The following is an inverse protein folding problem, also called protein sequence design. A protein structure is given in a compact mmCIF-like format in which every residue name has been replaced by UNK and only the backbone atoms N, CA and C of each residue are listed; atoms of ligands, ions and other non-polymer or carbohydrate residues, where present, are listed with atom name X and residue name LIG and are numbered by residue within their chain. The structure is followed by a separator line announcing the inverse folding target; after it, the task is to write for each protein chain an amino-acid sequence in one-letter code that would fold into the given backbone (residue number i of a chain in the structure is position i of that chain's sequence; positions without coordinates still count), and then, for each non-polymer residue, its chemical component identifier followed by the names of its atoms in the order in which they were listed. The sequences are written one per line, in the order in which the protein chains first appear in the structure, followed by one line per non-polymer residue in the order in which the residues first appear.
data_IF_922997375941
#
_entry.id   IF_922997375941
#
_cell.length_a   1.000
_cell.length_b   1.000
_cell.length_c   1.000
_cell.angle_alpha   90.00
_cell.angle_beta   90.00
_cell.angle_gamma   90.00
#
_symmetry.space_group_name_H-M   'P 1'
#
loop_
_entity.id
_entity.type
_entity.pdbx_description
1 polymer ?
#
# COMPACT_ATOMS: atom_id res chain seq x y z
N UNK A 1 18.90 -3.67 16.11
CA UNK A 1 17.39 -3.67 16.54
C UNK A 1 16.82 -4.53 15.75
N UNK A 2 15.60 -4.77 16.61
CA UNK A 2 15.18 -6.34 15.49
C UNK A 2 13.55 -6.03 14.90
N UNK A 3 13.77 -5.23 13.92
CA UNK A 3 12.39 -4.46 13.58
C UNK A 3 11.88 -5.16 12.40
N UNK A 4 10.86 -4.71 12.29
CA UNK A 4 10.14 -5.88 10.60
C UNK A 4 11.18 -4.88 9.46
N UNK A 5 12.13 -6.20 8.66
CA UNK A 5 13.13 -6.06 7.61
C UNK A 5 13.15 -6.77 7.05
N UNK A 6 13.65 -6.77 5.18
CA UNK A 6 13.72 -7.65 4.59
C UNK A 6 15.33 -7.42 4.79
N UNK A 7 16.14 -9.03 4.89
CA UNK A 7 17.17 -9.15 5.07
C UNK A 7 17.99 -9.51 3.35
N UNK A 8 16.91 -10.33 2.48
CA UNK A 8 17.56 -10.28 1.69
C UNK A 8 16.40 -10.10 0.47
N UNK A 9 17.00 -10.05 -0.86
CA UNK A 9 15.79 -9.95 -1.72
C UNK A 9 16.38 -10.78 -3.60
N UNK A 10 15.64 -11.68 -3.87
CA UNK A 10 16.14 -12.16 -5.26
C UNK A 10 14.70 -11.48 -6.23
N UNK A 11 15.09 -11.63 -7.35
CA UNK A 11 14.58 -11.15 -8.83
C UNK A 11 15.18 -12.18 -9.73
N UNK A 12 14.25 -12.61 -10.43
CA UNK A 12 14.24 -13.44 -11.65
C UNK A 12 12.84 -13.33 -12.41
N UNK A 13 13.74 -13.07 -13.87
CA UNK A 13 13.04 -12.35 -15.01
C UNK A 13 11.67 -11.62 -14.33
N UNK A 14 11.65 -10.49 -13.53
CA UNK A 14 10.92 -9.83 -12.92
C UNK A 14 11.25 -8.03 -13.39
N UNK A 15 10.45 -7.87 -14.64
CA UNK A 15 10.41 -6.02 -15.19
C UNK A 15 11.27 -6.28 -16.19
N UNK A 16 12.24 -5.04 -15.58
CA UNK A 16 14.09 -5.43 -16.39
C UNK A 16 14.90 -6.09 -15.97
N UNK A 17 14.42 -6.64 -14.53
CA UNK A 17 15.71 -7.71 -14.05
C UNK A 17 15.69 -9.03 -14.47
N UNK A 18 16.78 -9.21 -15.16
CA UNK A 18 16.90 -10.69 -15.38
C UNK A 18 17.14 -11.61 -15.09
N UNK A 19 18.14 -10.91 -13.55
CA UNK A 19 18.75 -11.98 -12.02
C UNK A 19 19.50 -10.93 -11.39
N UNK A 20 18.93 -10.87 -10.15
CA UNK A 20 19.45 -9.28 -9.03
C UNK A 20 19.19 -10.07 -7.80
N UNK A 21 20.34 -9.81 -7.03
CA UNK A 21 19.98 -9.93 -5.33
C UNK A 21 20.84 -9.23 -5.19
N UNK A 22 19.73 -8.52 -3.57
CA UNK A 22 20.33 -7.48 -2.73
C UNK A 22 20.52 -8.59 -1.55
N UNK A 23 21.50 -7.82 -0.80
CA UNK A 23 21.34 -8.48 0.76
C UNK A 23 21.18 -6.73 1.74
N UNK A 24 20.19 -6.34 2.91
CA UNK A 24 20.00 -5.65 3.52
C UNK A 24 20.96 -5.81 4.37
N UNK A 25 21.15 -4.47 5.07
CA UNK A 25 21.61 -4.23 6.58
C UNK A 25 20.74 -4.20 7.79
N UNK A 26 19.24 -3.78 7.22
CA UNK A 26 18.37 -3.12 8.34
C UNK A 26 18.20 -1.56 8.47
N UNK A 27 19.37 -0.90 7.78
CA UNK A 27 19.37 0.41 7.90
C UNK A 27 18.36 1.00 6.80
N UNK A 28 17.69 1.86 6.73
CA UNK A 28 17.38 2.66 5.48
C UNK A 28 18.09 2.72 4.46
N UNK A 29 17.81 2.12 3.12
CA UNK A 29 18.31 1.98 1.70
C UNK A 29 18.08 3.08 0.74
N UNK A 30 18.72 3.81 0.50
CA UNK A 30 19.08 4.74 -0.94
C UNK A 30 19.45 4.18 -2.15
N UNK A 31 18.62 4.03 -3.08
CA UNK A 31 18.98 3.46 -4.18
C UNK A 31 18.82 4.23 -5.22
N UNK A 32 19.79 4.98 -6.25
CA UNK A 32 20.07 6.09 -6.92
C UNK A 32 20.14 5.08 -8.43
N UNK A 33 20.12 6.26 -9.61
CA UNK A 33 20.53 5.63 -10.40
C UNK A 33 19.60 6.30 -11.62
N UNK A 34 20.00 6.29 -13.27
CA UNK A 34 19.18 7.36 -14.31
C UNK A 34 17.49 6.97 -13.96
N UNK A 35 17.25 7.70 -14.66
CA UNK A 35 15.49 7.41 -15.51
C UNK A 35 15.63 6.05 -16.17
N UNK A 36 14.73 4.82 -15.51
CA UNK A 36 14.46 3.65 -16.33
C UNK A 36 15.33 2.67 -16.12
N UNK A 37 16.13 3.20 -15.07
CA UNK A 37 17.49 1.69 -14.57
C UNK A 37 16.58 0.76 -14.32
N UNK A 38 15.43 1.28 -13.80
CA UNK A 38 14.73 0.08 -12.46
C UNK A 38 14.75 -0.09 -11.31
N UNK A 39 14.73 1.10 -10.83
CA UNK A 39 14.61 1.77 -9.19
C UNK A 39 13.48 1.15 -8.64
N UNK A 40 12.53 1.72 -9.30
CA UNK A 40 11.18 1.44 -9.13
C UNK A 40 10.73 -0.29 -8.87
N UNK A 41 11.34 -0.82 -10.18
CA UNK A 41 10.78 -2.18 -10.18
C UNK A 41 11.45 -2.71 -8.87
N UNK A 42 12.30 -2.46 -8.20
CA UNK A 42 13.04 -3.03 -6.80
C UNK A 42 11.37 -2.70 -5.96
N UNK A 43 11.32 -1.53 -5.85
CA UNK A 43 10.47 -1.27 -4.57
C UNK A 43 8.87 -1.94 -4.93
N UNK A 44 8.74 -2.49 -6.76
CA UNK A 44 7.58 -2.91 -7.25
C UNK A 44 7.73 -3.97 -6.25
N UNK A 45 8.40 -5.15 -6.52
CA UNK A 45 8.84 -6.33 -6.18
C UNK A 45 8.89 -6.51 -4.73
N UNK A 46 9.31 -5.59 -3.90
CA UNK A 46 8.98 -5.32 -2.26
C UNK A 46 7.66 -5.12 -2.12
N UNK A 47 6.58 -4.61 -2.97
CA UNK A 47 5.22 -4.49 -2.88
C UNK A 47 4.57 -5.58 -2.33
N UNK A 48 5.03 -6.38 -3.52
CA UNK A 48 4.37 -8.13 -3.59
C UNK A 48 4.80 -8.78 -2.45
N UNK A 49 5.25 -8.02 -1.62
CA UNK A 49 5.29 -9.39 -0.20
C UNK A 49 4.74 -8.73 0.75
N UNK A 50 3.49 -7.96 0.31
CA UNK A 50 2.67 -7.77 0.88
C UNK A 50 1.31 -8.02 -0.22
N UNK A 51 -0.40 -8.47 0.46
CA UNK A 51 -0.93 -8.63 0.29
C UNK A 51 -1.71 -7.27 -1.37
N UNK A 52 -2.52 -7.67 -2.29
CA UNK A 52 -2.68 -7.42 -3.06
C UNK A 52 -2.01 -7.12 -4.29
N UNK A 53 -1.87 -6.20 -5.57
CA UNK A 53 -1.26 -6.17 -6.41
C UNK A 53 0.07 -5.51 -6.60
N UNK A 54 0.69 -5.02 -5.58
CA UNK A 54 1.66 -4.20 -5.41
C UNK A 54 1.76 -3.02 -5.85
N UNK A 55 2.80 -1.93 -5.53
CA UNK A 55 2.52 -0.67 -5.88
C UNK A 55 1.81 -0.47 -7.08
N UNK A 56 2.34 -0.84 -8.15
CA UNK A 56 1.59 -0.21 -9.79
C UNK A 56 0.88 -1.01 -10.04
N UNK A 57 -0.16 -1.83 -9.19
CA UNK A 57 -1.33 -2.87 -9.60
C UNK A 57 -1.19 -3.05 -10.96
N UNK A 58 0.00 -3.65 -11.71
CA UNK A 58 0.04 -4.38 -12.73
C UNK A 58 -0.72 -5.91 -12.51
N UNK A 59 -0.93 -6.53 -14.09
CA UNK A 59 -1.66 -7.39 -14.33
C UNK A 59 -0.60 -8.71 -13.70
N UNK A 60 -0.58 -9.86 -13.12
CA UNK A 60 0.54 -10.84 -12.86
C UNK A 60 1.13 -10.85 -14.28
N UNK A 61 1.03 -11.34 -15.35
CA UNK A 61 1.69 -11.38 -16.65
C UNK A 61 2.44 -10.08 -16.93
N UNK A 62 2.04 -9.14 -16.39
CA UNK A 62 2.75 -7.47 -16.81
C UNK A 62 4.15 -7.71 -16.01
N UNK A 63 4.06 -8.27 -15.29
CA UNK A 63 5.60 -8.49 -14.31
C UNK A 63 6.54 -8.90 -14.37
N UNK A 64 6.17 -9.51 -15.52
CA UNK A 64 7.19 -11.05 -16.19
C UNK A 64 8.14 -10.39 -17.17
N UNK A 65 9.43 -10.18 -17.41
CA UNK A 65 10.67 -9.62 -17.97
C UNK A 65 10.04 -10.09 -19.46
N UNK A 66 10.04 -9.11 -20.20
CA UNK A 66 9.95 -8.94 -21.74
C UNK A 66 11.06 -9.02 -22.54
N UNK A 67 11.85 -9.92 -23.99
CA UNK A 67 10.38 -10.49 -24.61
C UNK A 67 10.14 -12.02 -23.85
N UNK A 68 10.92 -12.00 -23.11
CA UNK A 68 10.81 -13.61 -22.54
C UNK A 68 9.78 -13.81 -22.41
N UNK A 69 8.85 -13.59 -21.09
CA UNK A 69 7.20 -13.53 -20.66
C UNK A 69 7.21 -15.09 -19.92
N UNK A 70 8.62 -15.96 -19.85
CA UNK A 70 8.16 -16.99 -19.31
C UNK A 70 7.85 -17.41 -17.58
N UNK A 71 7.47 -16.08 -17.20
CA UNK A 71 6.92 -15.78 -16.19
C UNK A 71 8.20 -15.06 -15.26
N UNK A 72 7.57 -14.49 -13.31
CA UNK A 72 8.65 -14.22 -12.98
C UNK A 72 8.60 -14.23 -11.09
N UNK A 73 9.97 -14.29 -10.71
CA UNK A 73 9.84 -14.61 -8.96
C UNK A 73 10.89 -13.82 -8.62
N UNK A 74 9.95 -13.05 -7.01
CA UNK A 74 10.29 -12.12 -6.28
C UNK A 74 10.34 -13.69 -4.77
N UNK A 75 11.98 -13.26 -4.24
CA UNK A 75 11.89 -14.38 -3.35
C UNK A 75 12.74 -12.88 -2.40
N UNK A 76 12.61 -13.31 -1.23
CA UNK A 76 12.93 -12.45 0.22
C UNK A 76 13.46 -13.23 1.04
N UNK A 77 13.80 -13.04 1.86
CA UNK A 77 13.90 -13.50 3.27
C UNK A 77 13.73 -11.93 4.12
N UNK A 78 12.86 -12.21 5.16
CA UNK A 78 12.45 -10.93 5.90
C UNK A 78 12.06 -11.42 7.26
N UNK A 79 12.53 -10.58 7.95
CA UNK A 79 12.35 -10.63 9.74
C UNK A 79 10.79 -10.13 10.26
N UNK A 80 9.94 -11.09 9.98
CA UNK A 80 8.40 -10.64 10.78
C UNK A 80 8.67 -10.24 12.08
N UNK A 81 7.37 -10.29 12.49
CA UNK A 81 6.76 -9.78 14.09
C UNK A 81 7.38 -10.63 15.23
N UNK A 82 8.34 -10.04 16.12
CA UNK A 82 8.68 -11.45 17.09
C UNK A 82 9.84 -11.36 16.59
N UNK A 83 10.31 -11.22 15.90
CA UNK A 83 12.26 -11.80 15.24
C UNK A 83 12.16 -12.61 14.45
N UNK A 84 11.63 -13.32 14.30
CA UNK A 84 10.97 -14.54 13.09
C UNK A 84 11.51 -14.16 12.10
N UNK A 85 12.58 -14.96 12.08
CA UNK A 85 12.69 -15.15 10.08
C UNK A 85 11.92 -15.73 9.08
N UNK A 86 11.50 -15.52 7.73
CA UNK A 86 10.69 -15.96 7.28
C UNK A 86 11.42 -15.88 5.65
N UNK A 87 10.85 -16.92 4.86
CA UNK A 87 11.60 -17.36 3.36
C UNK A 87 10.15 -17.13 2.64
N UNK A 88 9.84 -15.86 2.21
CA UNK A 88 8.79 -15.58 1.40
C UNK A 88 9.09 -15.70 -0.33
N UNK A 89 8.33 -16.21 -1.19
CA UNK A 89 8.33 -15.92 -2.38
C UNK A 89 7.10 -16.14 -2.84
N UNK A 90 7.01 -15.50 -4.12
CA UNK A 90 6.09 -15.03 -5.11
C UNK A 90 6.04 -14.91 -6.04
N UNK A 91 5.42 -15.57 -6.84
CA UNK A 91 5.73 -15.85 -8.67
C UNK A 91 4.15 -15.55 -9.68
N UNK A 92 4.69 -15.69 -10.76
CA UNK A 92 3.61 -16.50 -11.30
C UNK A 92 4.10 -17.04 -12.74
N UNK A 93 3.45 -17.82 -13.45
CA UNK A 93 4.13 -18.42 -14.78
C UNK A 93 3.22 -18.32 -15.95
N UNK A 94 4.01 -18.22 -16.81
CA UNK A 94 3.25 -18.09 -17.89
C UNK A 94 2.06 -16.83 -18.08
N UNK A 95 2.20 -16.08 -17.63
CA UNK A 95 0.91 -15.44 -17.51
C UNK A 95 0.07 -15.90 -16.58
N UNK A 96 -0.41 -16.80 -15.96
CA UNK A 96 -1.07 -17.31 -14.56
C UNK A 96 -1.40 -16.22 -13.89
N UNK A 97 -2.02 -17.22 -12.42
CA UNK A 97 -2.23 -16.31 -11.22
C UNK A 97 -0.84 -16.18 -10.32
N UNK A 98 -1.03 -15.37 -9.64
CA UNK A 98 0.11 -14.74 -8.79
C UNK A 98 0.09 -15.67 -8.07
N UNK A 99 1.05 -16.81 -7.48
CA UNK A 99 1.19 -17.55 -6.09
C UNK A 99 2.11 -17.06 -5.46
N UNK A 100 1.57 -17.53 -4.35
CA UNK A 100 2.81 -17.45 -2.80
C UNK A 100 3.27 -18.61 -1.91
N UNK A 101 4.37 -18.44 -1.33
CA UNK A 101 4.73 -19.67 -0.42
C UNK A 101 4.95 -18.88 0.74
N UNK A 102 5.57 -19.03 1.78
CA UNK A 102 5.83 -19.26 3.11
C UNK A 102 6.68 -20.29 3.63
N UNK A 103 7.65 -19.70 3.93
CA UNK A 103 8.97 -21.46 4.79
C UNK A 103 8.03 -22.33 4.12
N UNK A 104 8.55 -22.47 2.58
CA UNK A 104 8.19 -23.65 1.35
C UNK A 104 6.61 -24.24 1.46
N UNK A 105 5.74 -23.16 2.36
CA UNK A 105 4.43 -23.73 2.60
C UNK A 105 3.56 -22.96 1.48
N UNK A 106 2.48 -23.32 0.11
CA UNK A 106 1.81 -22.42 0.02
C UNK A 106 0.70 -21.93 0.32
N UNK A 107 0.47 -20.62 0.29
CA UNK A 107 -0.43 -19.74 1.09
C UNK A 107 -1.15 -18.81 0.13
N UNK A 108 -2.34 -18.29 1.30
CA UNK A 108 -3.02 -16.93 0.16
C UNK A 108 -1.78 -15.76 0.24
N UNK A 109 -2.69 -14.76 -0.81
CA UNK A 109 -1.73 -13.59 -0.77
C UNK A 109 -1.61 -12.64 1.09
N UNK A 110 -3.15 -13.27 1.22
CA UNK A 110 -3.81 -12.37 2.43
C UNK A 110 -3.19 -12.76 3.39
N UNK A 111 -2.12 -13.68 3.51
CA UNK A 111 -0.77 -14.46 4.27
C UNK A 111 0.08 -13.49 4.91
N UNK A 112 0.48 -13.27 3.89
CA UNK A 112 1.68 -11.59 3.92
C UNK A 112 1.42 -10.65 4.84
N UNK A 113 -0.02 -10.43 4.93
CA UNK A 113 0.02 -9.17 5.66
C UNK A 113 -0.02 -9.54 7.05
N UNK A 114 0.59 -10.53 7.86
CA UNK A 114 0.86 -11.31 9.38
C UNK A 114 2.06 -11.64 9.17
N UNK A 115 2.90 -11.40 8.27
CA UNK A 115 4.52 -11.43 8.86
C UNK A 115 5.13 -10.25 8.31
N UNK A 116 4.29 -9.36 7.22
CA UNK A 116 5.26 -7.87 7.10
C UNK A 116 4.30 -6.75 7.04
N UNK A 117 4.94 -5.54 7.12
CA UNK A 117 3.90 -4.77 7.68
C UNK A 117 4.64 -3.16 6.13
N UNK A 118 3.72 -3.37 5.00
CA UNK A 118 4.30 -2.37 3.79
C UNK A 118 3.72 -1.15 4.12
N UNK A 119 4.20 -0.22 4.06
CA UNK A 119 3.67 0.93 3.24
C UNK A 119 4.28 1.39 2.44
N UNK A 120 3.89 2.19 1.00
CA UNK A 120 4.52 3.10 0.28
C UNK A 120 3.89 3.93 -0.02
N UNK A 121 4.65 5.22 -0.48
CA UNK A 121 4.32 6.84 -0.93
C UNK A 121 4.94 6.22 -2.36
N UNK A 122 4.75 6.49 -3.25
CA UNK A 122 4.81 6.72 -5.16
C UNK A 122 4.13 7.69 -5.47
N UNK A 123 4.81 8.58 -7.06
CA UNK A 123 4.34 9.77 -7.34
C UNK A 123 3.17 9.82 -8.21
N UNK A 124 2.29 8.47 -8.33
CA UNK A 124 1.20 8.48 -9.00
C UNK A 124 -0.06 8.97 -7.64
N UNK A 125 0.24 9.00 -6.43
CA UNK A 125 -0.18 8.92 -5.06
C UNK A 125 0.11 10.85 -5.37
N UNK A 126 0.52 11.08 -5.57
CA UNK A 126 0.66 13.00 -5.97
C UNK A 126 -0.29 13.83 -6.14
N UNK A 127 -1.52 12.65 -6.62
CA UNK A 127 -2.81 13.57 -7.45
C UNK A 127 -4.16 12.88 -6.49
N UNK A 128 -3.54 12.16 -5.43
CA UNK A 128 -4.88 11.38 -4.80
C UNK A 128 -5.82 12.56 -3.81
N UNK A 129 -5.53 13.43 -3.73
CA UNK A 129 -6.55 14.65 -3.33
C UNK A 129 -7.55 15.02 -4.17
N UNK A 130 -6.95 15.33 -5.31
CA UNK A 130 -7.80 15.90 -6.77
C UNK A 130 -8.32 14.60 -7.52
N UNK A 131 -8.07 13.39 -7.36
CA UNK A 131 -8.60 12.42 -8.29
C UNK A 131 -9.57 11.93 -7.29
N UNK A 132 -10.22 11.41 -8.33
CA UNK A 132 -11.56 10.46 -8.03
C UNK A 132 -11.44 9.62 -6.16
N UNK A 133 -12.49 9.16 -5.53
CA UNK A 133 -12.54 8.46 -4.74
C UNK A 133 -11.67 7.17 -4.46
N UNK A 134 -11.45 6.78 -5.39
CA UNK A 134 -11.35 5.22 -5.36
C UNK A 134 -9.59 5.30 -5.34
N UNK A 135 -8.88 6.42 -5.62
CA UNK A 135 -7.32 6.19 -4.85
C UNK A 135 -7.35 6.05 -3.40
N UNK A 136 -8.27 7.34 -3.10
CA UNK A 136 -8.80 7.80 -1.48
C UNK A 136 -8.90 6.45 -0.67
N UNK A 137 -10.03 5.83 -1.22
CA UNK A 137 -10.05 4.07 -0.14
C UNK A 137 -8.77 3.22 -0.56
N UNK A 138 -8.41 3.06 -1.82
CA UNK A 138 -7.35 2.07 -2.09
C UNK A 138 -6.32 2.67 -0.79
N UNK A 139 -5.88 4.29 -0.89
CA UNK A 139 -4.69 4.25 0.48
C UNK A 139 -4.96 4.27 1.89
N UNK A 140 -6.63 4.68 2.05
CA UNK A 140 -7.32 4.11 3.41
C UNK A 140 -7.05 2.68 3.70
N UNK A 141 -7.25 1.50 2.96
CA UNK A 141 -7.32 -0.17 3.14
C UNK A 141 -6.10 -0.72 3.05
N UNK A 142 -4.82 0.09 2.08
CA UNK A 142 -3.61 0.34 2.57
C UNK A 142 -2.65 0.24 3.90
N UNK A 143 -3.64 1.58 4.81
CA UNK A 143 -3.32 2.05 5.66
C UNK A 143 -3.88 1.16 7.11
N UNK A 144 -5.61 0.75 6.65
CA UNK A 144 -6.05 -0.03 7.39
C UNK A 144 -5.49 -1.73 8.05
N UNK A 145 -4.81 -2.15 6.46
CA UNK A 145 -4.33 -3.35 6.40
C UNK A 145 -2.73 -3.39 7.18
N UNK A 146 -2.15 -2.36 7.19
CA UNK A 146 -0.83 -2.70 7.99
C UNK A 146 -1.19 -2.72 9.61
N UNK A 147 -2.77 -2.10 9.88
CA UNK A 147 -3.29 -2.68 11.37
C UNK A 147 -3.72 -4.00 11.67
N UNK A 148 -4.57 -4.32 10.92
CA UNK A 148 -5.47 -4.96 10.97
C UNK A 148 -5.06 -6.07 9.48
N UNK A 149 -4.93 -7.02 9.35
CA UNK A 149 -4.47 -7.70 8.21
C UNK A 149 -5.19 -8.83 7.91
N UNK A 150 -6.64 -8.74 8.65
CA UNK A 150 -7.65 -9.94 8.18
C UNK A 150 -8.48 -8.82 7.93
N UNK A 151 -8.55 -7.25 7.37
CA UNK A 151 -8.79 -6.33 6.58
C UNK A 151 -8.92 -6.98 5.19
N UNK A 152 -8.23 -7.50 4.35
CA UNK A 152 -7.53 -8.27 3.36
C UNK A 152 -8.99 -8.91 2.82
N UNK A 153 -9.14 -9.95 3.77
CA UNK A 153 -10.07 -11.57 3.37
C UNK A 153 -11.54 -10.41 3.86
N UNK A 154 -11.73 -9.92 4.62
CA UNK A 154 -13.31 -8.96 4.86
C UNK A 154 -13.26 -8.12 3.40
N UNK A 155 -12.58 -7.50 2.62
CA UNK A 155 -12.25 -6.43 1.31
C UNK A 155 -12.67 -7.57 0.35
N UNK A 156 -11.99 -8.94 0.30
CA UNK A 156 -12.29 -9.78 -0.64
C UNK A 156 -13.20 -10.32 -0.84
N UNK A 157 -14.19 -10.59 0.54
CA UNK A 157 -14.92 -11.34 0.88
C UNK A 157 -16.43 -10.36 0.36
N UNK A 158 -16.10 -9.25 0.81
CA UNK A 158 -17.09 -7.88 -0.24
C UNK A 158 -17.18 -8.03 -1.54
N UNK A 159 -16.04 -7.64 -1.59
CA UNK A 159 -16.05 -7.65 -3.22
C UNK A 159 -16.31 -8.91 -4.06
N UNK A 160 -16.45 -10.28 -3.81
CA UNK A 160 -16.40 -11.10 -4.37
C UNK A 160 -18.19 -10.77 -4.46
N UNK A 161 -18.64 -10.86 -3.14
CA UNK A 161 -20.13 -10.93 -2.79
C UNK A 161 -20.58 -9.68 -3.87
N UNK A 162 -20.25 -8.35 -3.95
CA UNK A 162 -20.68 -7.38 -4.77
C UNK A 162 -20.23 -7.43 -6.08
N UNK A 163 -19.48 -8.18 -6.86
CA UNK A 163 -19.83 -8.60 -8.08
C UNK A 163 -20.43 -9.95 -8.36
N UNK A 164 -20.45 -10.73 -7.60
CA UNK A 164 -21.59 -11.71 -7.80
C UNK A 164 -23.38 -11.41 -7.67
N UNK A 165 -23.72 -10.11 -6.83
CA UNK A 165 -24.62 -9.35 -7.16
C UNK A 165 -25.16 -8.78 -7.97
N UNK A 166 -24.32 -8.10 -8.39
CA UNK A 166 -24.15 -7.01 -9.82
C UNK A 166 -24.06 -8.18 -11.02
N UNK A 167 -24.12 -8.89 -10.84
CA UNK A 167 -23.88 -9.57 -11.80
C UNK A 167 -25.55 -10.20 -12.13
N UNK A 168 -26.20 -10.77 -11.07
CA UNK A 168 -27.49 -10.60 -10.86
C UNK A 168 -28.29 -9.79 -11.36
N UNK A 169 -27.84 -8.22 -10.68
CA UNK A 169 -28.76 -7.45 -11.26
C UNK A 169 -29.02 -6.84 -12.58
N UNK A 170 -27.68 -7.19 -13.60
CA UNK A 170 -27.12 -7.11 -15.16
C UNK A 170 -27.95 -8.18 -15.36
N UNK A 171 -28.39 -9.16 -15.37
CA UNK A 171 -29.03 -10.38 -15.69
C UNK A 171 -30.63 -10.00 -15.24
N UNK A 172 -30.92 -9.26 -14.76
CA UNK A 172 -32.66 -8.95 -14.22
C UNK A 172 -33.01 -10.07 -13.36
N UNK A 173 -32.36 -10.84 -12.84
CA UNK A 173 -32.95 -11.87 -11.89
C UNK A 173 -33.63 -11.25 -10.66
N UNK A 174 -35.03 -12.39 -10.84
CA UNK A 174 -35.88 -11.96 -10.18
C UNK A 174 -35.98 -12.14 -8.62
N UNK A 175 -35.42 -13.46 -8.46
CA UNK A 175 -35.09 -14.35 -7.15
C UNK A 175 -34.77 -13.49 -6.03
N UNK A 176 -35.34 -13.22 -4.97
CA UNK A 176 -35.18 -12.73 -3.87
C UNK A 176 -34.46 -13.58 -2.71
N UNK A 177 -33.81 -14.21 -2.86
CA UNK A 177 -33.20 -15.50 -2.12
C UNK A 177 -31.52 -15.61 -2.43
N UNK A 178 -31.00 -15.42 -3.61
CA UNK A 178 -29.85 -15.42 -3.99
C UNK A 178 -29.61 -13.96 -3.45
N UNK A 179 -30.51 -12.90 -3.93
CA UNK A 179 -30.05 -11.34 -3.19
C UNK A 179 -29.48 -11.38 -2.20
N UNK A 180 -30.50 -11.97 -1.16
CA UNK A 180 -30.74 -12.28 0.21
C UNK A 180 -29.11 -12.84 1.06
N UNK A 181 -28.78 -13.76 0.21
CA UNK A 181 -27.59 -14.46 0.60
C UNK A 181 -26.44 -13.41 0.74
N UNK A 182 -26.40 -13.24 -0.63
CA UNK A 182 -25.34 -12.02 -1.20
C UNK A 182 -24.98 -10.69 -0.57
N UNK A 183 -26.15 -10.46 -0.14
CA UNK A 183 -26.48 -8.90 0.95
C UNK A 183 -26.05 -9.38 2.07
N UNK A 184 -26.81 -10.40 2.53
CA UNK A 184 -25.99 -10.21 3.91
C UNK A 184 -24.96 -10.95 3.92
N UNK A 185 -23.84 -11.08 3.09
CA UNK A 185 -22.63 -11.75 3.12
C UNK A 185 -21.61 -9.95 2.81
N UNK A 186 -22.26 -9.43 1.79
CA UNK A 186 -21.89 -7.87 1.96
C UNK A 186 -21.87 -7.08 3.06
N UNK A 187 -22.80 -7.27 4.23
CA UNK A 187 -23.52 -6.77 5.17
C UNK A 187 -22.15 -6.88 6.26
N UNK A 188 -22.24 -8.50 6.58
CA UNK A 188 -21.21 -8.47 7.14
C UNK A 188 -20.23 -8.28 7.13
N UNK A 189 -19.10 -8.45 6.02
CA UNK A 189 -17.79 -7.92 5.20
C UNK A 189 -17.77 -6.72 5.69
N UNK A 190 -19.34 -5.94 5.04
CA UNK A 190 -19.04 -4.31 4.88
C UNK A 190 -18.73 -3.75 6.65
N UNK A 191 -19.63 -4.26 7.01
CA UNK A 191 -19.00 -3.63 8.57
C UNK A 191 -18.00 -3.81 8.63
N UNK A 192 -17.48 -5.08 9.04
CA UNK A 192 -15.96 -4.92 9.43
C UNK A 192 -15.17 -4.87 8.54
N UNK A 193 -15.65 -4.05 7.03
CA UNK A 193 -14.58 -3.54 6.67
C UNK A 193 -14.59 -1.77 6.77
N UNK A 194 -15.96 -1.07 7.69
CA UNK A 194 -16.16 0.34 8.06
C UNK A 194 -15.40 0.37 9.75
N UNK A 195 -15.50 -0.62 9.97
CA UNK A 195 -15.05 -0.64 11.67
C UNK A 195 -13.49 -0.78 11.49
N UNK A 196 -12.88 -1.39 11.27
CA UNK A 196 -11.35 -1.87 10.85
C UNK A 196 -11.43 -0.26 9.97
N UNK A 197 -11.48 0.60 9.38
CA UNK A 197 -11.20 1.74 8.66
C UNK A 197 -11.16 2.91 9.58
N UNK A 198 -12.19 2.86 10.40
CA UNK A 198 -12.71 3.86 11.57
C UNK A 198 -10.82 3.70 13.09
N UNK A 199 -11.48 2.44 12.76
CA UNK A 199 -10.15 2.24 14.01
C UNK A 199 -8.78 2.79 13.36
N UNK A 200 -8.34 2.41 12.59
CA UNK A 200 -7.13 2.95 11.30
C UNK A 200 -6.94 4.08 11.47
N UNK A 201 -8.16 5.26 11.27
CA UNK A 201 -8.08 6.49 11.52
C UNK A 201 -8.25 7.20 12.74
N UNK A 202 -8.75 6.50 13.77
CA UNK A 202 -8.78 6.49 15.30
C UNK A 202 -7.12 6.51 15.89
N UNK A 203 -6.34 5.76 15.45
CA UNK A 203 -5.08 5.48 15.43
C UNK A 203 -4.00 6.73 14.70
N UNK A 204 -4.41 6.57 13.36
CA UNK A 204 -3.92 8.37 12.94
C UNK A 204 -3.92 9.34 13.48
N UNK A 205 -4.94 9.67 13.89
CA UNK A 205 -5.14 10.74 14.89
C UNK A 205 -4.53 10.98 15.96
N UNK A 206 -4.81 9.60 16.64
CA UNK A 206 -3.78 9.92 18.10
C UNK A 206 -2.23 10.04 17.72
N UNK A 207 -1.47 9.20 16.78
CA UNK A 207 -0.39 9.20 15.96
C UNK A 207 0.19 10.53 15.79
N UNK A 208 -0.87 11.50 14.92
CA UNK A 208 -0.46 13.07 14.75
C UNK A 208 -0.37 13.89 15.78
N UNK A 209 -1.02 13.68 16.98
CA UNK A 209 -1.39 14.41 17.91
C UNK A 209 -0.13 14.73 18.61
N UNK A 210 0.65 13.32 19.27
CA UNK A 210 1.77 13.14 20.12
C UNK A 210 3.10 13.67 19.28
N UNK A 211 3.38 13.86 17.76
CA UNK A 211 4.52 14.39 17.33
C UNK A 211 5.17 15.08 16.95
N UNK A 212 6.28 14.98 17.15
CA UNK A 212 7.08 16.58 16.66
C UNK A 212 7.62 16.51 15.34
N UNK A 213 6.92 16.85 14.78
CA UNK A 213 7.38 16.43 13.24
C UNK A 213 7.31 18.13 12.27
N UNK A 214 8.30 18.22 11.22
CA UNK A 214 8.02 19.16 10.23
C UNK A 214 6.58 19.02 9.42
N UNK A 215 6.16 17.95 9.31
CA UNK A 215 4.66 17.72 8.35
C UNK A 215 3.65 18.09 9.28
N UNK A 216 2.95 18.37 8.16
CA UNK A 216 1.31 18.93 8.60
C UNK A 216 0.74 18.07 9.45
N UNK A 217 -0.17 18.04 10.08
CA UNK A 217 -1.48 17.78 10.60
C UNK A 217 -2.91 17.29 9.80
N UNK A 218 -3.33 16.62 9.31
CA UNK A 218 -4.60 16.34 9.27
C UNK A 218 -5.99 15.79 9.79
N UNK A 219 -6.91 16.45 9.86
CA UNK A 219 -8.00 16.09 10.02
C UNK A 219 -8.41 14.94 9.18
N UNK A 220 -8.91 13.93 9.46
CA UNK A 220 -9.47 12.80 8.62
C UNK A 220 -11.10 12.50 9.03
N UNK A 221 -11.74 12.40 8.02
CA UNK A 221 -13.20 11.70 7.90
C UNK A 221 -13.67 10.51 6.95
N UNK A 222 -14.24 9.93 7.15
CA UNK A 222 -14.80 9.08 6.42
C UNK A 222 -16.48 9.68 5.67
N UNK A 223 -16.37 9.73 4.90
CA UNK A 223 -17.73 10.56 3.85
C UNK A 223 -18.51 9.55 3.78
N UNK A 224 -20.07 9.60 3.25
CA UNK A 224 -20.50 8.69 2.46
C UNK A 224 -20.99 9.66 1.40
N UNK A 225 -21.02 9.57 0.14
CA UNK A 225 -21.15 10.23 -1.04
C UNK A 225 -22.85 10.80 -0.92
N UNK A 226 -23.82 9.95 -0.40
CA UNK A 226 -25.08 10.15 -0.12
C UNK A 226 -25.52 10.75 1.14
N UNK A 227 -24.72 10.93 1.58
CA UNK A 227 -24.33 11.78 3.27
C UNK A 227 -25.06 11.09 4.37
N UNK A 228 -25.90 9.95 3.76
CA UNK A 228 -26.12 8.79 4.90
C UNK A 228 -24.93 7.63 5.57
N UNK A 229 -24.95 7.63 6.66
CA UNK A 229 -23.60 6.37 6.98
C UNK A 229 -24.95 5.38 7.57
N UNK A 230 -24.94 4.16 6.76
CA UNK A 230 -26.13 3.33 6.97
C UNK A 230 -25.69 2.34 7.83
N UNK A 231 -26.90 2.42 8.94
CA UNK A 231 -26.20 1.57 10.28
C UNK A 231 -26.57 0.09 9.53
N UNK A 232 -27.75 -0.27 9.00
CA UNK A 232 -28.04 -1.47 8.43
C UNK A 232 -28.04 -1.37 6.66
N UNK A 233 -26.84 -2.02 6.23
CA UNK A 233 -26.43 -2.48 5.07
C UNK A 233 -27.32 -3.43 4.32
N UNK A 234 -27.70 -4.08 5.17
CA UNK A 234 -28.24 -5.59 4.29
C UNK A 234 -29.65 -4.95 3.96
N UNK A 235 -30.39 -4.09 4.95
CA UNK A 235 -31.20 -3.31 4.73
C UNK A 235 -31.27 -2.56 3.57
N UNK A 236 -30.65 -1.77 3.41
CA UNK A 236 -30.13 -0.84 2.43
C UNK A 236 -30.36 -1.61 1.26
N UNK A 237 -29.24 -2.46 1.07
CA UNK A 237 -29.51 -3.06 -0.03
C UNK A 237 -30.41 -3.47 -0.88
N UNK A 238 -31.30 -4.39 0.52
CA UNK A 238 -32.53 -4.77 -0.05
C UNK A 238 -33.44 -4.26 -0.36
N UNK A 239 -33.65 -2.71 -0.19
CA UNK A 239 -34.57 -1.63 -0.39
C UNK A 239 -33.98 -1.02 -1.70
N UNK A 240 -32.58 -1.32 -1.83
CA UNK A 240 -32.20 -0.13 -3.13
C UNK A 240 -32.00 -1.42 -4.71
N UNK A 241 -32.55 -2.37 -4.38
CA UNK A 241 -32.47 -2.97 -5.54
C UNK A 241 -33.05 -2.52 -6.77
N UNK A 242 -34.01 -2.12 -6.67
CA UNK A 242 -34.78 -1.76 -8.11
C UNK A 242 -33.80 -0.25 -8.46
N UNK A 243 -33.33 0.66 -7.76
CA UNK A 243 -32.01 1.70 -7.82
C UNK A 243 -30.89 1.24 -8.20
N UNK A 244 -30.62 0.01 -7.94
CA UNK A 244 -29.19 -0.87 -8.50
C UNK A 244 -29.49 -1.55 -9.43
N UNK A 245 -30.63 -1.70 -9.63
CA UNK A 245 -30.91 -2.58 -11.03
C UNK A 245 -31.25 -2.08 -12.27
N UNK A 246 -31.53 -0.50 -12.25
CA UNK A 246 -31.58 0.39 -13.46
C UNK A 246 -30.28 1.11 -13.27
N UNK A 247 -29.14 0.77 -12.46
CA UNK A 247 -27.70 1.54 -12.38
C UNK A 247 -27.32 0.46 -12.90
N UNK A 248 -27.66 -0.96 -12.47
CA UNK A 248 -26.48 -1.62 -13.10
C UNK A 248 -25.50 -2.29 -12.17
N UNK A 249 -25.78 -1.83 -11.07
CA UNK A 249 -24.52 -1.89 -10.24
C UNK A 249 -25.03 -1.79 -8.36
N UNK A 250 -24.07 -2.13 -7.65
CA UNK A 250 -24.43 -1.68 -6.16
C UNK A 250 -23.75 -0.25 -5.97
N UNK A 251 -25.11 0.54 -5.23
CA UNK A 251 -24.46 2.12 -5.12
C UNK A 251 -24.59 2.69 -3.59
N UNK A 252 -24.67 1.43 -2.78
CA UNK A 252 -24.28 1.70 -1.44
C UNK A 252 -23.36 0.74 -0.78
N UNK A 253 -22.91 1.13 0.32
CA UNK A 253 -21.59 0.43 1.10
C UNK A 253 -19.85 1.26 0.80
N UNK A 254 -19.31 0.71 1.85
CA UNK A 254 -18.03 0.79 2.02
C UNK A 254 -17.23 0.95 0.81
N UNK A 255 -17.41 0.00 -0.59
CA UNK A 255 -17.13 0.88 -1.80
C UNK A 255 -17.50 2.30 -2.25
N UNK A 256 -18.64 2.84 -1.30
CA UNK A 256 -18.67 4.70 -1.99
C UNK A 256 -17.63 5.51 -1.12
N UNK A 257 -18.25 5.01 0.29
CA UNK A 257 -17.86 5.75 1.60
C UNK A 257 -15.79 6.61 0.86
N UNK A 258 -15.81 7.50 1.03
CA UNK A 258 -14.54 8.23 0.43
C UNK A 258 -13.57 8.73 1.79
N UNK A 259 -12.22 8.65 1.74
CA UNK A 259 -11.58 9.51 2.89
C UNK A 259 -11.20 10.91 2.83
N UNK A 260 -11.62 12.03 3.37
CA UNK A 260 -11.71 13.38 3.39
C UNK A 260 -10.44 13.56 4.34
N UNK A 261 -9.64 14.91 3.85
CA UNK A 261 -8.55 15.17 4.89
C UNK A 261 -8.87 17.10 5.15
N UNK A 262 -8.34 17.64 5.98
CA UNK A 262 -8.11 18.82 6.39
C UNK A 262 -6.91 19.27 6.47
N UNK A 263 -6.39 20.22 5.77
CA UNK A 263 -5.13 20.74 6.24
C UNK A 263 -5.29 21.50 7.49
N UNK A 264 -5.04 20.70 8.87
CA UNK A 264 -5.58 21.14 10.44
C UNK A 264 -5.07 22.69 10.30
N UNK A 265 -4.36 22.97 10.32
CA UNK A 265 -3.04 24.41 10.73
C UNK A 265 -3.73 25.54 9.90
N UNK A 266 -4.17 25.24 8.80
CA UNK A 266 -4.93 26.71 7.61
C UNK A 266 -6.95 26.19 7.23
N UNK A 267 -7.45 25.04 8.39
CA UNK A 267 -8.40 24.41 8.13
C UNK A 267 -8.97 24.60 6.43
N UNK A 268 -7.68 23.92 5.59
CA UNK A 268 -8.39 23.76 4.50
C UNK A 268 -8.62 22.66 3.96
N UNK A 269 -9.67 22.32 2.92
CA UNK A 269 -9.67 20.63 2.38
C UNK A 269 -8.27 20.21 1.67
N UNK A 270 -7.75 19.34 1.98
CA UNK A 270 -6.52 18.75 0.83
C UNK A 270 -6.61 19.06 -0.16
N UNK A 271 -7.65 18.78 -0.77
CA UNK A 271 -7.90 19.14 -2.80
C UNK A 271 -7.83 20.11 -3.03
N UNK A 272 -8.07 21.29 -2.26
CA UNK A 272 -7.31 22.57 -1.98
C UNK A 272 -6.23 23.15 -1.71
N UNK A 273 -5.66 22.41 -1.54
CA UNK A 273 -3.92 22.65 -0.32
C UNK A 273 -3.12 22.56 -2.28
N UNK A 274 -2.22 23.20 -2.17
CA UNK A 274 -1.24 23.28 -3.09
C UNK A 274 -0.69 21.46 -3.23
N UNK A 275 0.26 21.43 -4.37
CA UNK A 275 0.82 20.38 -4.48
C UNK A 275 1.70 19.74 -3.92
N UNK A 276 2.49 20.77 -3.55
CA UNK A 276 3.52 20.48 -2.01
C UNK A 276 2.90 20.24 -0.56
N UNK A 277 1.99 20.68 -0.38
CA UNK A 277 1.10 20.77 0.78
C UNK A 277 0.43 19.38 0.86
N UNK A 278 0.04 19.04 -0.25
CA UNK A 278 -0.74 17.68 -0.66
C UNK A 278 0.15 16.55 -0.44
N UNK A 279 1.03 16.37 -1.05
CA UNK A 279 2.60 15.75 -0.47
C UNK A 279 2.92 15.76 1.00
N UNK A 280 2.95 16.69 1.08
CA UNK A 280 3.33 16.54 3.12
C UNK A 280 2.25 16.14 3.76
N UNK A 281 1.07 16.40 3.58
CA UNK A 281 0.38 15.65 3.92
C UNK A 281 0.39 13.86 4.00
N UNK A 282 0.34 13.85 2.78
CA UNK A 282 0.75 12.34 2.28
C UNK A 282 1.69 11.34 3.14
N UNK A 283 2.87 12.40 3.56
CA UNK A 283 3.86 12.04 4.22
C UNK A 283 3.36 11.66 5.42
N UNK A 284 3.22 13.24 6.17
CA UNK A 284 2.52 12.92 7.41
C UNK A 284 1.72 11.55 7.64
N UNK A 285 1.18 11.14 6.81
CA UNK A 285 0.14 10.30 7.10
C UNK A 285 0.28 9.14 7.03
N UNK A 286 1.46 8.74 5.97
CA UNK A 286 2.68 7.39 6.03
C UNK A 286 3.42 7.19 7.78
N UNK A 287 4.16 8.59 7.78
CA UNK A 287 4.88 8.72 9.15
C UNK A 287 4.17 8.65 10.22
N UNK A 288 2.85 9.11 10.37
CA UNK A 288 1.83 8.72 11.44
C UNK A 288 1.32 6.73 11.41
N UNK A 289 1.18 6.58 10.61
CA UNK A 289 0.58 4.87 10.26
C UNK A 289 2.17 4.55 10.75
N UNK A 290 3.16 4.73 10.30
CA UNK A 290 4.79 4.25 11.26
C UNK A 290 4.58 3.97 12.69
N UNK A 291 4.58 5.21 13.34
CA UNK A 291 4.71 5.35 14.89
C UNK A 291 3.37 4.94 15.07
N UNK A 292 2.28 5.05 14.91
CA UNK A 292 1.61 3.97 15.49
C UNK A 292 1.63 2.42 15.60
N UNK A 293 1.92 2.21 14.82
CA UNK A 293 2.66 0.28 14.12
C UNK A 293 3.77 0.17 14.75
N UNK A 294 4.57 1.26 15.26
CA UNK A 294 5.69 1.23 16.47
C UNK A 294 5.26 1.19 17.56
N UNK A 295 4.33 1.58 18.02
CA UNK A 295 3.33 1.91 19.21
C UNK A 295 2.92 0.60 19.61
N UNK A 296 2.04 0.15 19.04
CA UNK A 296 0.84 -0.99 19.07
C UNK A 296 1.74 -2.22 18.85
N UNK A 297 2.79 -2.16 18.03
CA UNK A 297 4.01 -3.64 17.73
C UNK A 297 5.19 -3.90 18.21
N UNK A 298 5.24 -2.84 18.84
CA UNK A 298 7.02 -2.13 18.66
C UNK A 298 8.02 -2.40 17.70
N UNK A 299 7.24 -2.20 16.66
CA UNK A 299 8.34 -2.44 15.28
C UNK A 299 7.47 -1.63 14.26
N UNK A 300 8.18 -0.84 13.60
CA UNK A 300 7.44 0.09 12.61
C UNK A 300 7.78 -0.69 11.39
N UNK A 301 6.66 -0.54 10.85
CA UNK A 301 6.55 -1.04 8.91
C UNK A 301 7.63 -0.62 7.98
N UNK A 302 8.14 -1.83 6.99
CA UNK A 302 8.99 -1.12 6.59
C UNK A 302 8.61 -0.08 5.50
N UNK A 303 9.17 0.83 4.58
CA UNK A 303 8.55 2.07 4.14
C UNK A 303 9.25 2.14 2.64
N UNK A 304 8.31 2.08 1.54
CA UNK A 304 8.73 1.77 0.44
C UNK A 304 8.64 3.95 -0.38
N UNK A 305 9.73 5.10 -0.42
CA UNK A 305 9.59 5.93 -0.97
C UNK A 305 9.87 6.02 -2.63
N UNK A 306 9.36 6.03 -3.70
CA UNK A 306 9.42 6.20 -4.97
C UNK A 306 9.28 7.54 -5.11
N UNK A 307 10.62 8.39 -5.47
CA UNK A 307 11.18 9.93 -5.61
C UNK A 307 10.22 10.44 -4.84
N UNK A 308 10.13 9.83 -3.52
CA UNK A 308 9.06 11.32 -2.64
C UNK A 308 10.06 12.29 -2.35
N UNK A 309 11.49 11.99 -2.15
CA UNK A 309 12.72 13.15 -1.63
C UNK A 309 13.20 14.24 -2.57
N UNK A 310 13.23 13.25 -4.07
CA UNK A 310 13.51 14.39 -5.12
C UNK A 310 12.38 15.45 -5.08
N UNK A 311 11.25 15.72 -4.64
CA UNK A 311 10.42 16.75 -4.48
C UNK A 311 10.23 17.69 -3.34
N UNK A 312 11.21 17.39 -2.41
CA UNK A 312 10.63 18.11 -1.17
C UNK A 312 12.14 18.91 -0.97
N UNK A 313 12.08 20.14 -0.39
CA UNK A 313 13.25 21.15 0.10
C UNK A 313 13.43 20.53 0.99
N UNK A 314 15.46 21.15 0.96
CA UNK A 314 16.19 20.43 1.80
C UNK A 314 15.83 20.14 3.30
N UNK A 315 15.02 20.79 3.88
CA UNK A 315 14.81 21.00 5.05
C UNK A 315 13.95 19.76 5.69
N UNK A 316 12.74 19.60 4.50
CA UNK A 316 11.77 19.18 4.85
C UNK A 316 12.15 17.63 4.35
N UNK A 317 12.93 17.44 3.47
CA UNK A 317 13.70 16.27 3.15
C UNK A 317 14.84 15.28 4.57
N UNK A 318 15.61 16.46 4.66
CA UNK A 318 16.33 16.19 6.51
C UNK A 318 15.21 15.89 7.15
N UNK A 319 14.43 16.41 7.47
CA UNK A 319 13.47 16.04 8.67
C UNK A 319 12.58 14.60 8.26
N UNK A 320 12.14 14.46 7.00
CA UNK A 320 11.88 13.37 6.04
C UNK A 320 12.98 12.04 6.72
N UNK A 321 14.28 12.03 6.67
CA UNK A 321 15.10 11.47 6.70
C UNK A 321 15.63 10.75 8.40
N UNK A 322 15.45 12.07 9.05
CA UNK A 322 15.64 11.88 10.48
C UNK A 322 15.15 11.11 11.50
N UNK A 323 13.26 11.45 11.00
CA UNK A 323 12.09 10.43 11.26
C UNK A 323 12.34 9.20 11.12
N UNK A 324 12.38 8.83 9.62
CA UNK A 324 12.92 7.63 9.23
C UNK A 324 13.65 7.02 10.24
N UNK A 325 14.80 7.63 10.45
CA UNK A 325 15.87 6.92 11.24
C UNK A 325 15.26 7.06 12.71
N UNK A 326 14.91 7.85 13.37
CA UNK A 326 14.15 7.77 14.81
C UNK A 326 13.68 6.94 14.88
N UNK A 327 12.37 6.45 13.80
CA UNK A 327 11.68 5.35 13.85
C UNK A 327 12.60 4.04 14.11
N UNK A 328 13.42 3.75 13.58
CA UNK A 328 14.42 2.74 13.19
C UNK A 328 13.30 1.76 11.91
N UNK A 329 12.81 2.64 11.03
CA UNK A 329 12.17 1.98 10.00
C UNK A 329 13.24 1.45 8.67
N UNK A 330 12.83 0.61 8.70
CA UNK A 330 13.51 0.17 7.30
C UNK A 330 12.75 0.85 6.14
N UNK A 331 13.59 1.94 5.62
CA UNK A 331 12.88 2.61 4.28
C UNK A 331 13.71 2.60 3.01
N UNK A 332 12.53 2.26 1.92
CA UNK A 332 13.61 2.37 0.80
C UNK A 332 13.44 3.10 -0.22
N UNK A 333 14.42 3.91 -0.21
CA UNK A 333 13.87 5.36 -1.20
C UNK A 333 14.48 5.33 -2.41
N UNK A 334 13.96 6.06 -3.48
CA UNK A 334 14.55 6.07 -4.47
C UNK A 334 14.71 7.58 -5.22
N UNK A 335 15.83 7.64 -5.83
CA UNK A 335 16.42 8.86 -6.70
C UNK A 335 17.35 9.43 -8.09
N UNK A 336 16.91 10.09 -8.53
CA UNK A 336 17.77 10.31 -9.74
C UNK A 336 18.82 11.28 -9.45
N UNK A 337 18.51 12.14 -8.85
CA UNK A 337 19.53 13.55 -8.12
C UNK A 337 20.85 13.00 -7.49
N UNK A 338 22.37 13.37 -8.09
CA UNK A 338 23.30 13.29 -6.88
C UNK A 338 22.68 14.21 -5.99
N UNK A 339 23.61 13.49 -5.09
CA UNK A 339 23.88 14.07 -3.35
C UNK A 339 21.69 14.13 -2.77
N UNK A 340 21.38 13.49 -3.37
CA UNK A 340 19.95 13.65 -3.15
C UNK A 340 19.88 12.83 -1.74
N UNK A 341 20.42 11.71 -0.83
CA UNK A 341 20.88 11.25 0.15
C UNK A 341 21.79 11.48 0.97
N UNK A 342 22.81 12.74 0.48
CA UNK A 342 23.54 12.47 1.49
C UNK A 342 23.51 13.18 2.72
N UNK A 343 22.34 13.98 3.16
CA UNK A 343 22.46 14.06 4.33
C UNK A 343 21.77 12.85 5.64
N UNK A 344 21.42 11.76 4.26
CA UNK A 344 21.42 10.16 5.58
C UNK A 344 22.75 9.71 5.82
N UNK A 345 23.77 9.86 4.95
CA UNK A 345 25.10 9.42 5.23
C UNK A 345 25.35 8.33 5.42
N UNK A 346 25.73 7.86 6.50
CA UNK A 346 26.27 6.57 6.88
C UNK A 346 25.49 5.95 7.89
N UNK A 347 24.01 6.88 8.18
CA UNK A 347 22.77 5.97 8.06
C UNK A 347 21.85 5.12 7.20
N UNK A 348 22.42 5.31 6.24
CA UNK A 348 21.68 4.48 5.07
C UNK A 348 23.04 3.41 4.55
N UNK A 349 22.22 2.36 3.75
CA UNK A 349 22.56 1.49 2.75
C UNK A 349 22.61 1.91 1.67
N UNK A 350 23.38 2.46 0.83
CA UNK A 350 23.59 3.03 -0.28
C UNK A 350 23.61 1.88 -1.82
N UNK A 351 22.58 2.15 -2.41
CA UNK A 351 22.37 1.04 -3.74
C UNK A 351 22.54 1.57 -4.47
N UNK A 352 23.11 1.22 -5.97
CA UNK A 352 23.39 2.12 -7.30
C UNK A 352 22.62 1.33 -8.76
N UNK A 353 21.66 1.55 -9.14
CA UNK A 353 21.34 0.71 -10.06
C UNK A 353 21.39 1.20 -11.25
N UNK A 354 22.12 0.23 -12.47
CA UNK A 354 22.18 0.83 -13.74
C UNK A 354 21.70 -0.14 -14.37
N UNK A 355 21.32 0.41 -16.26
CA UNK A 355 21.02 -0.32 -16.90
C UNK A 355 21.61 -0.39 -18.26
N UNK A 356 21.66 -1.70 -18.80
CA UNK A 356 22.67 -1.69 -20.06
C UNK A 356 21.83 -3.15 -20.94
N UNK A 357 21.81 -2.57 -22.07
CA UNK A 357 21.31 -4.29 -23.15
C UNK A 357 20.00 -4.12 -22.81
N UNK A 358 19.13 -3.68 -21.83
CA UNK A 358 17.73 -3.92 -21.43
C UNK A 358 17.43 -4.65 -20.22
N UNK A 359 18.56 -4.62 -19.36
CA UNK A 359 18.72 -5.77 -18.31
C UNK A 359 19.32 -4.18 -16.83
N UNK A 360 18.27 -4.36 -16.00
CA UNK A 360 18.83 -3.40 -14.59
C UNK A 360 19.80 -4.35 -13.96
N UNK A 361 20.66 -3.97 -13.96
CA UNK A 361 21.87 -4.13 -12.60
C UNK A 361 22.04 -3.22 -11.52
N UNK A 362 21.68 -4.37 -10.19
CA UNK A 362 21.98 -3.58 -8.40
C UNK A 362 23.65 -3.74 -8.12
N UNK A 363 23.84 -2.53 -8.21
CA UNK A 363 25.20 -2.50 -7.34
C UNK A 363 25.16 -2.14 -5.95
N UNK A 364 25.75 -2.42 -5.04
CA UNK A 364 25.75 -2.20 -3.88
C UNK A 364 27.38 -1.12 -3.74
N UNK A 365 27.43 -0.19 -3.08
CA UNK A 365 28.19 0.69 -2.90
C UNK A 365 29.01 0.64 -1.68
N UNK A 366 30.08 0.52 -2.13
CA UNK A 366 30.94 0.06 -0.51
C UNK A 366 31.17 1.14 0.10
#
# INVERSE_FOLDING_TARGET
MSGLSITALTLSQFRSHRAGGVVFDGRPVAISGPNGAGKTNILEAISLLSPGRGLRRAASGDLARLPVSIGWKVQAEVRGLGGSSHKVETWAEGGGPREVRIDDKATSQTALGRILRILWLVPAMDRLWIEGAEGRRRFLDRMTLSFTPDHAEASLTYEKAMRDRNRLLKEGATDPHWYAALEAQMAEAGAQIMANRHAALARLVLAQQGADTAFPQADLALVDPEGEETDDLALALSQGRRRDMAAGRTLVGPHRTDLQAVYRAKAQPADQCSTGEQKALLISLILANARALAQDLGQPPVLLFDEVAAHLDAARRGALYDEICSLGAQAILTGTEPGLFDSLGARAQNLTVTEAGGESRIVADD
#
